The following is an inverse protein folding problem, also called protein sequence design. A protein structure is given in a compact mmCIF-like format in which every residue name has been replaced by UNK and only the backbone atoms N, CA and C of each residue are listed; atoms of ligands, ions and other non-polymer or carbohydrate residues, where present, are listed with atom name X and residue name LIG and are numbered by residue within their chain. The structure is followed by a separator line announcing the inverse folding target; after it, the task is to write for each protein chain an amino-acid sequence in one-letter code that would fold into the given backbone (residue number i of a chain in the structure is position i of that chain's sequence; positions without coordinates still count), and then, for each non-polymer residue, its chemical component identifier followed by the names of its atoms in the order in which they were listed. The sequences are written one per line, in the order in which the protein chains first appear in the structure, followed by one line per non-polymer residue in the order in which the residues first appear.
data_IF_251984538176
#
_entry.id   IF_251984538176
#
_cell.length_a   1.000
_cell.length_b   1.000
_cell.length_c   1.000
_cell.angle_alpha   90.00
_cell.angle_beta   90.00
_cell.angle_gamma   90.00
#
_symmetry.space_group_name_H-M   'P 1'
#
loop_
_entity.id
_entity.type
_entity.pdbx_description
1 polymer ?
#
# COMPACT_ATOMS: atom_id res chain seq x y z
N UNK A 1 9.27 25.40 -1.04
CA UNK A 1 7.63 25.13 -1.45
C UNK A 1 8.18 23.70 -2.10
N UNK A 2 9.06 22.71 -3.00
CA UNK A 2 9.68 21.23 -3.25
C UNK A 2 9.58 20.32 -2.22
N UNK A 3 9.98 21.02 -0.94
CA UNK A 3 10.15 19.65 -0.20
C UNK A 3 8.93 20.08 0.84
N UNK A 4 7.61 20.28 0.33
CA UNK A 4 6.30 20.73 0.89
C UNK A 4 5.64 19.61 -0.02
N UNK A 5 6.03 19.28 -1.28
CA UNK A 5 5.06 18.85 -2.19
C UNK A 5 5.98 17.54 -2.23
N UNK A 6 6.89 17.38 -2.26
CA UNK A 6 7.66 15.76 -2.04
C UNK A 6 7.05 15.62 -0.77
N UNK A 7 7.19 15.93 0.27
CA UNK A 7 7.07 15.48 1.78
C UNK A 7 5.29 14.80 1.64
N UNK A 8 4.65 15.61 0.86
CA UNK A 8 3.01 15.32 0.69
C UNK A 8 3.27 13.54 -0.11
N UNK A 9 3.89 14.13 -1.52
CA UNK A 9 4.25 12.98 -1.73
C UNK A 9 4.36 11.40 -1.55
N UNK A 10 5.48 11.38 -0.34
CA UNK A 10 6.28 10.51 0.43
C UNK A 10 5.47 10.32 1.20
N UNK A 11 4.41 10.81 1.69
CA UNK A 11 2.93 10.78 2.90
C UNK A 11 1.93 10.09 2.08
N UNK A 12 1.97 10.05 0.99
CA UNK A 12 0.70 9.23 0.19
C UNK A 12 1.11 7.97 -0.27
N UNK A 13 3.05 7.93 -0.49
CA UNK A 13 3.12 6.56 -0.62
C UNK A 13 3.33 5.54 0.75
N UNK A 14 3.57 6.20 1.78
CA UNK A 14 3.12 5.15 3.18
C UNK A 14 1.54 5.37 3.55
N UNK A 15 0.75 6.19 3.05
CA UNK A 15 -0.90 5.98 3.03
C UNK A 15 -1.11 4.56 2.50
N UNK A 16 -0.56 4.36 1.39
CA UNK A 16 -1.46 3.64 0.63
C UNK A 16 -0.56 1.73 0.68
N UNK A 17 0.82 2.08 0.74
CA UNK A 17 1.31 0.55 0.16
C UNK A 17 2.48 0.09 2.05
N UNK A 18 2.68 1.56 2.83
CA UNK A 18 3.46 0.82 4.01
C UNK A 18 3.15 -0.02 5.11
N UNK A 19 1.84 -0.10 5.19
CA UNK A 19 1.02 -1.04 5.70
C UNK A 19 1.12 -2.50 5.75
N UNK A 20 1.41 -3.06 4.01
CA UNK A 20 1.01 -3.89 3.31
C UNK A 20 2.03 -4.86 3.76
N UNK A 21 2.91 -5.13 4.45
CA UNK A 21 3.43 -6.23 5.07
C UNK A 21 3.25 -6.46 6.28
N UNK A 22 2.84 -5.60 7.15
CA UNK A 22 1.99 -5.97 8.49
C UNK A 22 0.74 -6.84 7.91
N UNK A 23 -0.32 -6.19 6.93
CA UNK A 23 -1.22 -6.89 6.72
C UNK A 23 -0.97 -8.56 6.12
N UNK A 24 -0.02 -8.30 5.58
CA UNK A 24 0.04 -9.66 5.24
C UNK A 24 0.94 -10.64 6.27
N UNK A 25 1.26 -9.81 6.87
CA UNK A 25 2.07 -11.18 8.14
C UNK A 25 0.86 -11.69 9.01
N UNK A 26 -0.33 -11.04 9.42
CA UNK A 26 -1.21 -10.84 10.22
C UNK A 26 -2.08 -12.09 9.49
N UNK A 27 -2.37 -12.11 8.55
CA UNK A 27 -2.91 -12.52 7.89
C UNK A 27 -2.41 -13.92 7.08
N UNK A 28 -1.29 -14.28 7.02
CA UNK A 28 -0.64 -15.46 7.09
C UNK A 28 -0.28 -15.97 8.34
N UNK A 29 -0.33 -15.48 9.52
CA UNK A 29 -0.34 -15.92 10.72
C UNK A 29 -1.33 -16.04 11.24
N UNK A 30 -2.66 -15.68 11.06
CA UNK A 30 -3.74 -15.77 11.20
C UNK A 30 -4.22 -17.30 10.41
N UNK A 31 -4.08 -17.59 9.05
CA UNK A 31 -4.16 -18.13 8.16
C UNK A 31 -3.45 -19.92 8.75
N UNK A 32 -2.67 -19.75 9.24
CA UNK A 32 -1.86 -20.93 8.89
C UNK A 32 -1.37 -21.31 10.76
N UNK A 33 -1.21 -20.22 11.77
CA UNK A 33 -0.33 -20.47 12.86
C UNK A 33 -1.92 -20.70 14.16
N UNK A 34 -3.01 -20.43 13.39
CA UNK A 34 -4.13 -20.40 14.95
C UNK A 34 -5.01 -21.36 14.63
N UNK A 35 -4.54 -22.66 15.28
CA UNK A 35 -5.10 -24.30 14.85
C UNK A 35 -6.47 -24.05 15.78
N UNK A 36 -7.51 -23.19 16.42
CA UNK A 36 -8.94 -23.30 16.61
C UNK A 36 -9.85 -22.75 15.28
N UNK A 37 -9.02 -21.79 14.12
CA UNK A 37 -9.47 -21.17 13.32
C UNK A 37 -9.91 -22.18 12.25
N UNK A 38 -10.72 -22.91 11.94
CA UNK A 38 -10.89 -24.01 11.21
C UNK A 38 -11.81 -23.49 9.71
N UNK A 39 -12.24 -22.23 9.83
CA UNK A 39 -12.69 -21.58 8.49
C UNK A 39 -11.85 -21.92 7.10
N UNK A 40 -12.54 -22.27 6.07
CA UNK A 40 -11.97 -22.58 5.05
C UNK A 40 -12.21 -21.50 4.26
N UNK A 41 -12.82 -20.20 4.93
CA UNK A 41 -12.72 -19.05 4.26
C UNK A 41 -11.46 -18.25 4.35
N UNK A 42 -10.99 -18.31 5.75
CA UNK A 42 -10.24 -17.53 6.56
C UNK A 42 -8.41 -18.30 5.79
N UNK A 43 -8.93 -19.79 5.98
CA UNK A 43 -6.92 -20.33 4.60
C UNK A 43 -7.19 -19.48 3.62
N UNK A 44 -8.43 -19.35 3.14
CA UNK A 44 -8.43 -18.43 1.53
C UNK A 44 -7.65 -17.25 1.89
N UNK A 45 -8.05 -16.58 3.02
CA UNK A 45 -7.08 -14.93 2.87
C UNK A 45 -6.17 -14.76 2.31
N UNK A 46 -5.10 -15.69 2.17
CA UNK A 46 -3.69 -14.78 1.63
C UNK A 46 -3.57 -15.15 0.31
N UNK A 47 -4.50 -16.03 -0.29
CA UNK A 47 -4.65 -16.00 -1.78
C UNK A 47 -5.21 -15.01 -2.32
N UNK A 48 -6.31 -13.69 -1.56
CA UNK A 48 -6.91 -12.61 -2.03
C UNK A 48 -5.99 -11.32 -1.52
N UNK A 49 -4.46 -11.79 -1.04
CA UNK A 49 -3.70 -10.26 -0.97
C UNK A 49 -3.08 -9.43 -1.92
N UNK A 50 -2.61 -10.43 -3.27
CA UNK A 50 -1.97 -9.72 -4.26
C UNK A 50 -3.24 -9.04 -4.81
N UNK A 51 -4.55 -9.39 -4.57
CA UNK A 51 -5.29 -8.52 -5.62
C UNK A 51 -5.91 -7.55 -4.43
N UNK A 52 -6.01 -7.54 -3.21
CA UNK A 52 -6.23 -6.75 -2.55
C UNK A 52 -5.24 -5.38 -2.51
N UNK A 53 -4.41 -5.62 -2.50
CA UNK A 53 -2.53 -5.24 -3.13
C UNK A 53 -3.21 -4.19 -4.26
N UNK A 54 -3.64 -5.00 -5.45
CA UNK A 54 -3.87 -4.30 -6.25
C UNK A 54 -5.01 -3.31 -6.63
N UNK A 55 -5.50 -3.68 -5.93
CA UNK A 55 -7.02 -2.59 -5.75
C UNK A 55 -6.86 -1.12 -5.20
N UNK A 56 -5.54 -1.84 -3.80
CA UNK A 56 -5.27 -0.28 -3.21
C UNK A 56 -4.28 0.60 -4.36
N UNK A 57 -3.33 -0.29 -4.76
CA UNK A 57 -2.82 0.38 -6.16
C UNK A 57 -3.33 1.57 -6.85
N UNK A 58 -5.05 0.41 -7.32
CA UNK A 58 -6.09 1.27 -8.18
C UNK A 58 -6.70 2.47 -7.86
N UNK A 59 -6.66 2.49 -6.36
CA UNK A 59 -7.04 3.67 -5.39
C UNK A 59 -6.10 4.66 -5.44
N UNK A 60 -4.55 4.26 -5.64
CA UNK A 60 -3.60 5.31 -5.46
C UNK A 60 -3.98 5.96 -7.02
N UNK A 61 -3.93 5.31 -8.25
CA UNK A 61 -4.34 5.50 -8.98
C UNK A 61 -5.30 6.41 -9.43
N UNK A 62 -6.33 6.01 -8.63
CA UNK A 62 -7.28 7.08 -8.99
C UNK A 62 -7.84 8.22 -8.32
N UNK A 63 -7.05 8.33 -7.16
CA UNK A 63 -6.68 9.40 -6.59
C UNK A 63 -5.50 10.30 -7.00
N UNK A 64 -4.17 9.97 -7.78
CA UNK A 64 -3.58 10.56 -8.62
C UNK A 64 -4.70 11.38 -9.77
N UNK A 65 -5.21 10.35 -10.68
CA UNK A 65 -6.26 11.23 -11.73
C UNK A 65 -7.04 12.48 -11.43
N UNK A 66 -7.90 12.03 -10.01
CA UNK A 66 -8.32 12.85 -9.87
C UNK A 66 -8.10 13.97 -9.02
N UNK A 67 -6.48 14.02 -8.47
CA UNK A 67 -5.43 15.33 -8.65
C UNK A 67 -5.56 16.23 -9.95
N UNK A 68 -5.01 15.33 -10.85
CA UNK A 68 -4.48 15.85 -11.69
C UNK A 68 -5.86 16.54 -12.73
N UNK A 69 -7.29 15.91 -12.71
CA UNK A 69 -8.23 16.19 -13.15
C UNK A 69 -8.50 17.67 -13.38
N UNK A 70 -8.60 18.49 -12.10
CA UNK A 70 -9.35 19.88 -11.80
C UNK A 70 -8.51 20.79 -12.29
N UNK A 71 -7.13 20.72 -12.30
CA UNK A 71 -5.92 21.59 -12.19
C UNK A 71 -5.60 22.20 -13.57
N UNK A 72 -5.04 21.04 -14.62
CA UNK A 72 -4.46 21.15 -15.91
C UNK A 72 -4.20 20.59 -17.20
N UNK A 73 -5.26 20.01 -18.03
CA UNK A 73 -4.65 18.99 -18.92
C UNK A 73 -3.37 19.59 -19.13
N UNK A 74 -3.24 20.68 -19.68
CA UNK A 74 -2.00 21.37 -20.47
C UNK A 74 -0.16 20.96 -19.49
N UNK A 75 -0.68 20.45 -18.02
CA UNK A 75 0.90 20.65 -17.27
C UNK A 75 0.97 19.08 -16.97
N UNK A 76 0.31 17.80 -17.25
CA UNK A 76 0.98 16.81 -17.08
C UNK A 76 2.49 16.87 -16.76
N UNK A 77 3.55 17.31 -16.05
CA UNK A 77 4.56 17.08 -15.82
C UNK A 77 4.58 16.58 -14.99
N UNK A 78 5.59 15.42 -15.16
CA UNK A 78 6.19 14.30 -14.13
C UNK A 78 6.92 14.96 -13.37
N UNK A 79 7.46 15.41 -12.10
CA UNK A 79 8.57 16.36 -11.73
C UNK A 79 9.49 15.01 -11.74
N UNK A 80 10.28 15.06 -12.66
CA UNK A 80 11.46 13.95 -12.95
C UNK A 80 12.42 13.74 -11.91
N UNK A 81 12.80 15.24 -11.06
CA UNK A 81 13.61 15.84 -9.97
C UNK A 81 13.17 15.35 -8.88
N UNK A 82 12.02 14.69 -8.82
CA UNK A 82 11.67 14.55 -7.00
C UNK A 82 12.20 13.14 -6.56
N UNK A 83 12.98 13.26 -5.86
CA UNK A 83 14.27 12.05 -5.00
C UNK A 83 12.90 11.02 -4.90
N UNK A 84 11.62 10.94 -4.74
CA UNK A 84 10.57 9.67 -4.78
C UNK A 84 10.34 9.39 -5.95
N UNK A 85 10.63 10.08 -7.37
CA UNK A 85 10.26 9.83 -8.48
C UNK A 85 10.46 8.41 -8.81
N UNK A 86 11.26 7.54 -8.84
CA UNK A 86 11.04 6.04 -8.82
C UNK A 86 10.22 4.87 -8.17
N UNK A 87 9.88 5.67 -6.20
CA UNK A 87 8.82 5.18 -5.92
C UNK A 87 7.59 5.41 -6.48
N UNK A 88 7.10 6.26 -7.06
CA UNK A 88 5.59 6.30 -7.84
C UNK A 88 5.59 5.71 -8.91
N UNK A 89 6.66 5.55 -9.88
CA UNK A 89 7.05 4.34 -10.34
C UNK A 89 7.09 3.07 -10.03
N UNK A 90 7.53 2.93 -9.43
CA UNK A 90 7.09 1.14 -8.58
C UNK A 90 5.97 1.12 -7.93
N UNK A 91 5.22 2.37 -7.57
CA UNK A 91 4.14 2.05 -6.99
C UNK A 91 2.99 1.98 -8.37
N UNK A 92 3.27 2.29 -9.24
CA UNK A 92 2.35 1.99 -10.28
C UNK A 92 2.48 0.59 -11.28
N UNK A 93 3.89 -0.08 -10.73
CA UNK A 93 4.16 -1.50 -11.25
C UNK A 93 3.38 -2.33 -10.24
N UNK A 94 2.74 -1.68 -9.10
CA UNK A 94 2.07 -2.62 -8.09
C UNK A 94 0.58 -2.87 -8.76
N UNK A 95 0.01 -2.58 -10.22
CA UNK A 95 -0.87 -3.00 -11.01
C UNK A 95 -0.92 -4.26 -11.85
N UNK A 96 0.36 -4.59 -11.92
CA UNK A 96 0.94 -5.68 -12.32
C UNK A 96 -0.08 -6.73 -11.78
N UNK A 97 -0.19 -6.59 -9.88
CA UNK A 97 -1.11 -8.26 -9.60
C UNK A 97 -2.21 -8.43 -9.79
N UNK A 98 -3.19 -7.55 -11.19
CA UNK A 98 -4.07 -7.51 -11.43
C UNK A 98 -3.81 -8.76 -12.72
N UNK A 99 -2.78 -8.86 -13.25
CA UNK A 99 -2.31 -9.85 -14.44
C UNK A 99 -2.37 -11.21 -13.75
N UNK A 100 -3.31 -12.21 -14.60
CA UNK A 100 -3.25 -13.70 -14.07
C UNK A 100 -1.62 -14.14 -13.61
N UNK A 101 -0.91 -14.21 -14.61
CA UNK A 101 0.24 -14.97 -13.75
C UNK A 101 0.95 -13.75 -12.84
N UNK A 102 0.89 -12.98 -11.92
CA UNK A 102 1.51 -12.23 -11.06
C UNK A 102 0.21 -12.35 -9.62
N UNK A 103 -1.02 -12.25 -9.80
CA UNK A 103 -1.86 -12.14 -9.09
C UNK A 103 -2.12 -13.24 -7.79
N UNK A 104 -1.56 -14.34 -8.16
CA UNK A 104 -1.48 -15.70 -7.20
C UNK A 104 -0.20 -15.75 -6.27
N UNK A 105 0.81 -14.41 -6.45
CA UNK A 105 2.18 -14.72 -6.02
C UNK A 105 2.18 -13.82 -4.62
N UNK A 106 1.88 -13.65 -3.90
CA UNK A 106 1.29 -13.36 -2.58
C UNK A 106 3.21 -12.50 -2.23
N UNK A 107 3.70 -13.39 -1.99
CA UNK A 107 5.00 -13.35 -1.48
C UNK A 107 5.73 -11.91 -2.69
N UNK A 108 5.12 -11.84 -3.97
CA UNK A 108 5.96 -10.77 -4.54
C UNK A 108 5.42 -9.62 -4.14
N UNK A 109 4.17 -9.87 -3.76
CA UNK A 109 3.12 -8.33 -3.58
C UNK A 109 3.98 -7.93 -2.57
N UNK A 110 4.18 -8.88 -1.26
CA UNK A 110 5.14 -8.46 0.00
C UNK A 110 6.31 -7.95 -0.44
N UNK A 111 7.07 -8.00 -1.14
CA UNK A 111 8.53 -7.71 -1.89
C UNK A 111 8.54 -6.30 -2.74
N UNK A 112 7.61 -6.43 -2.94
CA UNK A 112 7.07 -5.25 -4.00
C UNK A 112 6.81 -4.09 -3.12
N UNK A 113 6.01 -3.98 -1.67
CA UNK A 113 5.52 -3.24 -0.84
C UNK A 113 6.85 -3.09 0.58
N UNK A 114 7.85 -3.64 0.59
CA UNK A 114 9.06 -3.59 0.98
C UNK A 114 10.15 -2.15 0.78
N UNK A 115 9.94 -1.38 -0.18
CA UNK A 115 10.55 -0.13 0.07
C UNK A 115 9.60 0.93 0.68
N UNK A 116 8.40 0.84 0.68
CA UNK A 116 7.47 1.88 1.49
C UNK A 116 7.74 1.67 2.95
N UNK A 117 7.28 0.14 3.28
CA UNK A 117 8.03 0.49 5.02
C UNK A 117 9.22 0.83 5.07
N UNK A 118 10.22 0.74 4.66
CA UNK A 118 11.58 1.27 4.69
C UNK A 118 12.03 2.84 4.69
N UNK A 119 10.88 3.16 3.98
CA UNK A 119 10.98 4.69 4.35
C UNK A 119 10.23 4.91 6.25
N UNK A 120 9.20 4.82 6.71
CA UNK A 120 9.01 4.67 7.97
C UNK A 120 10.20 4.41 8.61
N UNK A 121 10.56 3.01 8.28
CA UNK A 121 11.90 2.61 9.22
C UNK A 121 12.72 3.60 9.02
N UNK A 122 13.64 4.36 8.14
CA UNK A 122 14.30 5.01 7.69
C UNK A 122 13.94 6.47 8.53
N UNK A 123 12.84 6.97 9.03
CA UNK A 123 12.04 8.63 9.26
C UNK A 123 12.08 7.94 11.01
N UNK A 124 11.91 6.51 11.45
CA UNK A 124 12.03 6.46 12.53
C UNK A 124 13.49 6.09 13.28
N UNK A 125 14.36 5.81 12.03
CA UNK A 125 15.79 6.02 12.16
C UNK A 125 16.46 7.61 12.72
N UNK A 126 16.03 7.99 11.79
CA UNK A 126 16.41 9.90 11.79
C UNK A 126 15.81 10.29 12.82
N UNK A 127 14.78 10.07 13.38
CA UNK A 127 13.91 10.67 14.38
C UNK A 127 15.01 10.28 16.04
N UNK A 128 15.51 8.74 16.06
CA UNK A 128 16.05 8.35 16.94
C UNK A 128 17.27 9.33 17.50
N UNK A 129 17.76 9.81 15.76
CA UNK A 129 19.17 10.88 16.13
C UNK A 129 18.98 11.79 15.76
N UNK A 130 17.76 12.32 16.09
CA UNK A 130 17.45 13.99 16.36
C UNK A 130 18.02 14.87 15.23
N UNK A 131 17.25 13.91 14.12
CA UNK A 131 17.80 14.94 12.66
C UNK A 131 16.12 15.28 12.14
N UNK A 132 15.39 14.36 12.50
CA UNK A 132 13.41 15.57 11.57
C UNK A 132 13.01 15.48 13.43
N UNK A 133 12.00 16.29 13.06
CA UNK A 133 10.94 17.11 14.13
C UNK A 133 9.82 16.13 14.84
N UNK A 134 9.43 15.69 15.43
CA UNK A 134 8.40 14.89 16.61
C UNK A 134 7.23 15.10 15.19
N UNK A 135 6.98 16.27 14.96
CA UNK A 135 5.42 16.33 14.51
C UNK A 135 5.57 15.81 13.07
N UNK A 136 7.05 15.96 12.48
CA UNK A 136 7.03 15.19 11.10
C UNK A 136 6.62 13.33 11.41
N UNK A 137 7.15 12.76 12.28
CA UNK A 137 6.78 11.01 12.38
C UNK A 137 5.60 10.97 13.34
N UNK A 138 5.25 12.24 13.93
CA UNK A 138 3.56 11.88 14.40
C UNK A 138 2.63 11.89 12.92
N UNK A 139 2.68 12.57 11.91
CA UNK A 139 2.03 12.48 10.67
C UNK A 139 2.32 11.27 10.31
N UNK A 140 3.74 11.34 9.87
CA UNK A 140 3.88 9.68 9.21
C UNK A 140 3.11 8.59 9.69
N UNK A 141 3.03 8.22 11.12
CA UNK A 141 2.29 7.22 12.00
C UNK A 141 0.82 7.19 11.74
N UNK A 142 0.55 8.73 11.40
CA UNK A 142 -1.07 8.29 11.27
C UNK A 142 -0.95 8.28 10.09
N UNK A 143 -0.51 8.46 8.88
CA UNK A 143 -0.72 7.67 7.77
C UNK A 143 -0.12 6.34 7.71
N UNK A 144 0.47 5.68 8.18
CA UNK A 144 0.73 4.87 8.23
C UNK A 144 -0.43 3.70 8.79
N UNK A 145 -1.09 4.51 10.07
CA UNK A 145 -2.47 3.66 10.40
C UNK A 145 -3.45 4.00 9.27
N UNK A 146 -3.80 4.95 8.81
CA UNK A 146 -4.39 5.08 7.49
C UNK A 146 -4.11 4.07 6.93
N UNK A 147 -3.36 3.80 6.31
CA UNK A 147 -2.58 2.53 5.42
C UNK A 147 -2.84 1.01 5.42
N UNK A 148 -3.14 1.05 7.16
CA UNK A 148 -3.56 -0.53 7.90
C UNK A 148 -4.69 -0.36 7.05
N UNK A 149 -5.64 0.73 7.59
CA UNK A 149 -7.10 0.52 7.25
C UNK A 149 -7.44 0.20 6.09
N UNK A 150 -7.10 1.03 5.20
CA UNK A 150 -6.98 0.92 3.56
C UNK A 150 -6.76 -0.43 3.29
N UNK A 151 -5.89 -1.05 3.45
CA UNK A 151 -5.63 -2.37 3.25
C UNK A 151 -5.88 -3.83 3.55
N UNK A 152 -6.47 -2.85 5.30
CA UNK A 152 -7.61 -4.19 5.95
C UNK A 152 -9.11 -3.72 4.96
N UNK A 153 -9.50 -2.91 4.21
CA UNK A 153 -11.05 -2.63 3.94
C UNK A 153 -10.52 -2.75 2.47
N UNK A 154 -9.51 -2.99 1.53
CA UNK A 154 -9.58 -3.78 0.36
C UNK A 154 -9.07 -5.04 0.29
N UNK A 155 -8.99 -5.33 1.60
CA UNK A 155 -8.62 -6.91 1.84
C UNK A 155 -10.19 -7.73 1.85
N UNK A 156 -10.57 -7.13 2.61
CA UNK A 156 -12.41 -7.37 3.01
C UNK A 156 -13.31 -7.69 1.93
N UNK A 157 -13.00 -6.06 0.94
CA UNK A 157 -13.80 -6.09 -0.34
C UNK A 157 -13.43 -7.09 -1.16
N UNK A 158 -12.04 -7.63 -1.47
CA UNK A 158 -11.78 -8.33 -2.56
C UNK A 158 -12.21 -10.07 -2.07
N UNK A 159 -12.30 -9.88 -0.45
CA UNK A 159 -12.51 -11.57 0.48
C UNK A 159 -14.48 -11.73 -0.33
N UNK A 160 -14.91 -10.60 -0.12
CA UNK A 160 -16.43 -10.48 0.16
C UNK A 160 -16.52 -11.25 -1.27
N UNK A 161 -16.07 -9.88 -2.30
CA UNK A 161 -16.37 -10.08 -3.78
C UNK A 161 -16.42 -11.70 -4.57
N UNK A 162 -15.14 -12.28 -4.09
CA UNK A 162 -14.67 -13.74 -4.55
C UNK A 162 -15.51 -14.72 -3.58
N UNK A 163 -15.90 -14.22 -2.44
CA UNK A 163 -16.49 -15.63 -1.44
C UNK A 163 -17.54 -15.51 -1.78
N UNK A 164 -18.80 -14.45 -2.35
CA UNK A 164 -19.76 -14.53 -2.59
C UNK A 164 -20.15 -15.06 -4.03
N UNK A 165 -19.06 -15.16 -5.17
CA UNK A 165 -18.98 -15.22 -6.30
C UNK A 165 -18.86 -17.11 -6.33
N UNK A 166 -18.56 -17.51 -5.48
CA UNK A 166 -18.17 -19.12 -5.89
C UNK A 166 -19.42 -19.58 -4.74
N UNK A 167 -20.26 -19.40 -4.22
CA UNK A 167 -21.18 -19.88 -3.90
C UNK A 167 -22.76 -19.80 -5.22
N UNK A 168 -22.31 -19.15 -5.93
CA UNK A 168 -23.37 -19.46 -7.23
C UNK A 168 -22.35 -20.17 -7.73
#
# INVERSE_FOLDING_TARGET
MHDLFEYIGKLELIAFFSAFPLVYYIVFYIASDIPWIHSPHIKKLPVYLPRAYALTVTLYCAMKINEYLPVHISTFSFDLTSPYFYLKGWAFAGLLFWLPGIRTKSKWALVHSIPFILLIVYDFFNYYHHTIETEVLHNEMRLYFVSVLINLVTLLMVALYFGIRRKR
#
